data_IF_427537148941
#
_entry.id   IF_427537148941
#
_cell.length_a   1.000
_cell.length_b   1.000
_cell.length_c   1.000
_cell.angle_alpha   90.00
_cell.angle_beta   90.00
_cell.angle_gamma   90.00
#
_symmetry.space_group_name_H-M   'P 1'
#
loop_
_entity.id
_entity.type
_entity.pdbx_description
1 polymer ?
#
# COMPACT_ATOMS: atom_id res chain seq x y z
N UNK A 1 35.99 8.86 -35.84
CA UNK A 1 35.32 8.13 -34.63
C UNK A 1 34.12 9.37 -34.01
N UNK A 2 33.17 9.22 -33.91
CA UNK A 2 31.96 10.10 -33.76
C UNK A 2 31.62 9.21 -32.45
N UNK A 3 31.83 10.79 -31.24
CA UNK A 3 31.30 10.05 -30.23
C UNK A 3 30.16 9.37 -29.98
N UNK A 4 30.05 8.15 -29.42
CA UNK A 4 28.91 7.27 -28.71
C UNK A 4 28.20 8.46 -27.62
N UNK A 5 26.79 8.41 -27.79
CA UNK A 5 25.94 9.37 -27.15
C UNK A 5 25.93 8.51 -25.86
N UNK A 6 26.74 9.06 -24.42
CA UNK A 6 26.06 8.42 -23.07
C UNK A 6 25.29 8.30 -22.98
N UNK A 7 24.66 7.04 -22.87
CA UNK A 7 23.49 6.84 -22.15
C UNK A 7 23.33 7.20 -20.72
N UNK A 8 22.49 8.36 -20.78
CA UNK A 8 22.44 8.83 -19.36
C UNK A 8 21.88 8.27 -18.58
N UNK A 9 21.95 7.14 -17.51
CA UNK A 9 21.15 6.26 -16.66
C UNK A 9 20.37 7.39 -16.36
N UNK A 10 18.69 6.91 -16.52
CA UNK A 10 17.48 7.21 -15.87
C UNK A 10 17.80 7.33 -14.46
N UNK A 11 17.72 9.06 -14.63
CA UNK A 11 17.74 9.68 -13.06
C UNK A 11 16.51 9.12 -12.20
N UNK A 12 16.80 8.21 -11.42
CA UNK A 12 16.74 7.36 -10.06
C UNK A 12 15.13 8.38 -9.85
N UNK A 13 14.48 7.47 -8.88
CA UNK A 13 12.93 8.21 -8.28
C UNK A 13 13.39 9.08 -7.35
N UNK A 14 12.63 10.31 -7.98
CA UNK A 14 12.66 11.13 -7.00
C UNK A 14 12.45 11.39 -5.42
N UNK A 15 12.91 12.55 -4.70
CA UNK A 15 12.42 11.86 -3.22
C UNK A 15 10.68 11.80 -2.12
N UNK A 16 10.35 12.46 -3.24
CA UNK A 16 8.53 12.52 -3.04
C UNK A 16 8.40 10.83 -3.54
N UNK A 17 8.43 10.58 -4.78
CA UNK A 17 8.38 9.03 -5.67
C UNK A 17 9.06 8.11 -4.83
N UNK A 18 9.73 7.94 -4.32
CA UNK A 18 10.72 7.21 -2.94
C UNK A 18 9.28 6.96 -2.06
N UNK A 19 9.12 8.38 -1.41
CA UNK A 19 8.66 8.26 -0.14
C UNK A 19 7.08 7.94 -0.50
N UNK A 20 6.55 7.89 -1.53
CA UNK A 20 5.06 7.64 -2.19
C UNK A 20 5.32 5.88 -2.24
N UNK A 21 6.20 5.38 -2.51
CA UNK A 21 6.29 3.84 -2.98
C UNK A 21 6.26 3.38 -1.48
N UNK A 22 6.84 4.03 -0.84
CA UNK A 22 7.37 3.62 0.74
C UNK A 22 5.87 3.20 1.75
N UNK A 23 4.97 4.47 1.20
CA UNK A 23 3.54 4.44 1.71
C UNK A 23 2.85 4.02 1.32
N UNK A 24 2.53 3.90 -0.59
CA UNK A 24 2.06 2.68 -0.84
C UNK A 24 2.35 0.83 -0.30
N UNK A 25 3.61 1.05 -0.25
CA UNK A 25 4.05 -0.02 0.01
C UNK A 25 3.38 -0.58 1.50
N UNK A 26 3.00 0.28 2.67
CA UNK A 26 3.06 0.07 3.43
C UNK A 26 1.55 -0.17 4.09
N UNK A 27 0.72 -0.10 2.67
CA UNK A 27 -0.74 -0.15 3.13
C UNK A 27 -1.22 -1.11 2.31
N UNK A 28 -2.34 -1.88 2.84
CA UNK A 28 -3.00 -2.74 2.33
C UNK A 28 -4.18 -2.68 1.22
N UNK A 29 -3.44 -2.35 -0.19
CA UNK A 29 -4.52 -1.46 -1.03
C UNK A 29 -5.63 -2.72 -1.22
N UNK A 30 -6.42 -2.51 -1.25
CA UNK A 30 -8.14 -3.61 -2.18
C UNK A 30 -7.45 -3.68 -3.60
N UNK A 31 -7.70 -4.61 -4.36
CA UNK A 31 -7.84 -4.91 -6.08
C UNK A 31 -8.07 -3.42 -6.68
N UNK A 32 -9.18 -3.39 -6.42
CA UNK A 32 -10.22 -2.29 -6.69
C UNK A 32 -9.80 -0.87 -6.97
N UNK A 33 -8.74 -0.52 -6.09
CA UNK A 33 -8.41 0.50 -5.75
C UNK A 33 -6.98 1.04 -6.03
N UNK A 34 -6.37 -0.14 -6.91
CA UNK A 34 -5.02 -0.55 -7.88
C UNK A 34 -4.51 0.86 -8.19
N UNK A 35 -5.55 1.42 -8.79
CA UNK A 35 -5.14 2.53 -9.54
C UNK A 35 -5.17 4.17 -8.99
N UNK A 36 -5.18 3.98 -7.75
CA UNK A 36 -5.01 5.08 -6.74
C UNK A 36 -3.43 4.44 -6.61
N UNK A 37 -3.51 3.38 -6.13
CA UNK A 37 -1.76 3.78 -5.92
C UNK A 37 -0.62 3.85 -7.30
N UNK A 38 -1.39 3.45 -8.15
CA UNK A 38 -0.62 3.63 -9.48
C UNK A 38 -0.10 5.63 -9.43
N UNK A 39 -1.80 6.20 -9.28
CA UNK A 39 -1.61 7.56 -9.59
C UNK A 39 -1.29 8.37 -8.22
N UNK A 40 -1.03 7.97 -7.01
CA UNK A 40 -0.12 8.42 -6.20
C UNK A 40 1.17 9.08 -6.55
N UNK A 41 1.57 7.44 -6.76
CA UNK A 41 3.15 7.52 -7.36
C UNK A 41 3.34 8.36 -8.38
N UNK A 42 2.23 8.20 -9.12
CA UNK A 42 2.48 9.09 -10.56
C UNK A 42 2.84 10.79 -10.26
N UNK A 43 1.80 11.24 -9.14
CA UNK A 43 1.69 12.97 -8.79
C UNK A 43 2.95 12.81 -7.71
N UNK A 44 3.27 11.78 -7.16
CA UNK A 44 4.55 11.97 -6.64
C UNK A 44 6.25 12.57 -7.44
N UNK A 45 5.72 11.54 -8.76
CA UNK A 45 7.37 11.90 -9.59
C UNK A 45 6.80 13.31 -9.95
N UNK A 46 5.50 13.53 -10.40
CA UNK A 46 5.14 15.09 -11.03
C UNK A 46 5.76 15.73 -9.98
N UNK A 47 5.52 15.95 -8.76
CA UNK A 47 5.98 16.82 -7.67
C UNK A 47 7.58 17.02 -8.06
N UNK A 48 8.00 16.03 -8.02
CA UNK A 48 9.62 16.33 -8.45
C UNK A 48 9.61 16.60 -9.36
N UNK A 49 9.72 16.56 -10.83
CA UNK A 49 9.47 17.84 -11.62
C UNK A 49 9.62 18.77 -11.52
N UNK A 50 10.86 19.71 -11.75
CA UNK A 50 11.16 21.36 -11.77
C UNK A 50 10.16 21.64 -12.90
N UNK A 51 9.73 20.91 -14.25
CA UNK A 51 9.04 21.89 -14.68
C UNK A 51 7.31 21.92 -14.23
N UNK A 52 7.17 21.06 -13.30
CA UNK A 52 5.91 21.47 -12.68
C UNK A 52 5.89 22.41 -11.41
N UNK A 53 6.66 23.30 -11.47
CA UNK A 53 6.71 24.51 -9.92
C UNK A 53 5.74 25.34 -10.06
N UNK A 54 4.62 25.73 -11.28
CA UNK A 54 4.00 26.26 -11.25
C UNK A 54 2.74 25.43 -11.03
N UNK A 55 2.53 24.05 -10.84
CA UNK A 55 1.53 23.25 -10.67
C UNK A 55 1.37 22.58 -9.75
N UNK A 56 2.72 22.96 -8.55
CA UNK A 56 2.70 21.96 -7.54
C UNK A 56 1.90 22.19 -6.11
N UNK A 57 1.38 23.16 -6.50
CA UNK A 57 0.25 23.29 -5.56
C UNK A 57 -0.97 22.42 -5.51
N UNK A 58 -1.93 22.77 -6.75
CA UNK A 58 -2.93 21.80 -7.34
C UNK A 58 -2.40 19.94 -7.43
N UNK A 59 -1.39 19.92 -7.46
CA UNK A 59 -0.46 18.34 -7.42
C UNK A 59 -0.47 17.83 -6.08
N UNK A 60 -0.24 18.70 -5.12
CA UNK A 60 -0.04 18.33 -3.74
C UNK A 60 -1.16 17.94 -3.16
N UNK A 61 -2.02 19.20 -3.25
CA UNK A 61 -3.78 18.71 -3.36
C UNK A 61 -4.04 17.17 -3.52
N UNK A 62 -3.98 17.69 -4.76
CA UNK A 62 -4.49 16.44 -5.50
C UNK A 62 -3.69 14.61 -4.88
N UNK A 63 -2.32 15.02 -4.98
CA UNK A 63 -2.05 13.61 -4.14
C UNK A 63 -2.79 13.41 -2.57
N UNK A 64 -2.97 14.22 -2.02
CA UNK A 64 -3.42 14.71 -0.51
C UNK A 64 -4.97 13.63 -0.39
N UNK A 65 -5.43 14.00 -1.29
CA UNK A 65 -7.00 13.09 -1.78
C UNK A 65 -7.00 11.81 -1.65
N UNK A 66 -5.58 11.20 -2.79
CA UNK A 66 -5.71 10.05 -3.61
C UNK A 66 -5.12 9.42 -2.17
N UNK A 67 -3.77 9.92 -1.28
CA UNK A 67 -3.78 9.10 -0.38
C UNK A 67 -4.25 9.17 0.86
N UNK A 68 -5.26 9.87 1.09
CA UNK A 68 -6.54 10.03 2.11
C UNK A 68 -7.25 8.58 1.59
N UNK A 69 -8.26 8.93 0.21
CA UNK A 69 -8.67 7.37 -0.09
C UNK A 69 -8.15 6.29 0.35
N UNK A 70 -7.17 5.97 -0.34
CA UNK A 70 -6.16 4.65 0.18
C UNK A 70 -5.93 4.59 1.24
N UNK A 71 -5.83 5.62 2.77
CA UNK A 71 -5.54 5.29 4.26
C UNK A 71 -6.76 4.90 4.14
N UNK A 72 -8.44 5.62 4.31
CA UNK A 72 -9.21 5.07 4.54
C UNK A 72 -9.85 3.47 4.08
N UNK A 73 -9.66 3.60 2.74
CA UNK A 73 -8.92 1.94 2.29
C UNK A 73 -9.11 1.14 2.78
N UNK A 74 -7.59 1.02 3.29
CA UNK A 74 -7.10 0.40 4.42
C UNK A 74 -7.33 -0.40 5.23
N UNK A 75 -7.91 1.15 5.85
CA UNK A 75 -8.64 0.67 7.49
C UNK A 75 -10.26 -0.01 7.33
N UNK A 76 -10.64 -0.08 6.30
CA UNK A 76 -11.62 -0.82 6.10
C UNK A 76 -11.49 -2.10 6.22
N UNK A 77 -9.94 -2.49 5.35
CA UNK A 77 -9.78 -4.41 5.24
C UNK A 77 -9.06 -4.55 6.89
N UNK A 78 -8.77 -3.17 7.25
CA UNK A 78 -8.13 -4.41 8.91
C UNK A 78 -9.21 -4.57 9.90
N UNK A 79 -9.97 -3.61 9.91
CA UNK A 79 -11.51 -3.80 10.61
C UNK A 79 -12.38 -5.20 10.40
N UNK A 80 -12.30 -5.08 9.15
CA UNK A 80 -13.16 -6.46 8.28
C UNK A 80 -11.93 -7.99 9.01
N UNK A 81 -10.74 -7.67 8.96
CA UNK A 81 -9.94 -8.75 9.54
C UNK A 81 -9.81 -9.11 11.00
N UNK A 82 -9.89 -7.70 11.89
CA UNK A 82 -9.96 -8.00 13.23
C UNK A 82 -11.27 -8.66 13.57
N UNK A 83 -12.56 -8.39 12.79
CA UNK A 83 -14.08 -9.08 13.04
C UNK A 83 -13.87 -10.34 12.48
N UNK A 84 -13.50 -10.29 11.45
CA UNK A 84 -13.13 -11.84 10.81
C UNK A 84 -12.17 -12.69 11.92
N UNK A 85 -11.21 -12.25 13.10
CA UNK A 85 -10.19 -12.89 13.90
C UNK A 85 -11.08 -12.84 15.16
N UNK A 86 -11.73 -11.82 15.82
CA UNK A 86 -12.54 -11.90 16.69
C UNK A 86 -14.29 -13.34 16.43
N UNK A 87 -14.45 -13.05 15.53
CA UNK A 87 -15.61 -14.03 15.16
C UNK A 87 -14.72 -15.33 15.34
N UNK A 88 -14.01 -15.83 15.07
CA UNK A 88 -12.83 -17.38 15.08
C UNK A 88 -12.84 -17.37 16.05
N UNK A 89 -12.30 -16.34 16.87
CA UNK A 89 -12.18 -16.51 18.26
C UNK A 89 -13.18 -17.54 19.27
N UNK A 90 -14.56 -16.40 19.29
CA UNK A 90 -15.56 -16.75 19.89
C UNK A 90 -16.07 -17.67 19.45
N UNK A 91 -15.74 -18.24 17.76
CA UNK A 91 -16.92 -19.42 17.63
C UNK A 91 -15.80 -20.60 17.75
N UNK A 92 -14.66 -20.92 18.42
CA UNK A 92 -14.16 -21.89 18.54
C UNK A 92 -13.18 -22.45 17.09
N UNK A 93 -12.48 -21.78 16.55
CA UNK A 93 -11.33 -21.77 15.63
C UNK A 93 -10.50 -22.44 15.96
N UNK A 94 -10.54 -23.11 16.93
CA UNK A 94 -9.26 -24.03 17.70
C UNK A 94 -9.28 -25.28 16.09
N UNK A 95 -8.42 -25.08 15.75
CA UNK A 95 -7.63 -26.24 14.90
C UNK A 95 -7.54 -27.18 16.04
N UNK A 96 -7.90 -28.43 16.19
CA UNK A 96 -8.16 -29.18 17.11
C UNK A 96 -6.75 -30.23 17.60
N UNK A 97 -5.98 -30.12 18.66
CA UNK A 97 -5.25 -30.80 19.14
C UNK A 97 -4.96 -31.50 20.34
N UNK A 98 -6.26 -31.86 21.30
CA UNK A 98 -6.03 -32.42 22.37
C UNK A 98 -7.17 -33.61 22.37
N UNK A 99 -7.29 -34.49 21.47
CA UNK A 99 -8.06 -35.88 21.88
C UNK A 99 -8.25 -36.11 22.66
N UNK A 100 -9.36 -36.25 23.94
CA UNK A 100 -9.88 -36.79 24.64
C UNK A 100 -8.84 -38.48 24.85
N UNK A 101 -8.09 -38.61 25.44
CA UNK A 101 -7.61 -40.13 25.79
C UNK A 101 -8.38 -40.62 26.52
N UNK A 102 -9.40 -41.77 25.78
CA UNK A 102 -10.28 -42.30 26.86
C UNK A 102 -9.67 -42.63 28.22
N UNK A 103 -10.40 -42.18 29.34
CA UNK A 103 -10.79 -43.24 30.55
C UNK A 103 -11.36 -44.48 30.25
N UNK A 104 -10.50 -45.68 30.21
CA UNK A 104 -11.08 -47.34 30.13
C UNK A 104 -10.81 -47.39 31.89
N UNK A 105 -11.68 -47.56 32.37
CA UNK A 105 -11.60 -48.75 33.88
C UNK A 105 -12.52 -49.95 33.30
N UNK A 106 -11.39 -51.03 33.44
CA UNK A 106 -11.97 -52.10 33.95
C UNK A 106 -9.93 -52.74 34.16
#
# INVERSE_FOLDING_TARGET
MSPVPSEEEPAGPGPNELSALDAVEALTIPPGMAYLAALAITLARDLDGAGNVPQRASLASRYVEVMGKLAEASKTKEVSKLDSLRTQFWNGGSQGGSASSGRKKA
#
